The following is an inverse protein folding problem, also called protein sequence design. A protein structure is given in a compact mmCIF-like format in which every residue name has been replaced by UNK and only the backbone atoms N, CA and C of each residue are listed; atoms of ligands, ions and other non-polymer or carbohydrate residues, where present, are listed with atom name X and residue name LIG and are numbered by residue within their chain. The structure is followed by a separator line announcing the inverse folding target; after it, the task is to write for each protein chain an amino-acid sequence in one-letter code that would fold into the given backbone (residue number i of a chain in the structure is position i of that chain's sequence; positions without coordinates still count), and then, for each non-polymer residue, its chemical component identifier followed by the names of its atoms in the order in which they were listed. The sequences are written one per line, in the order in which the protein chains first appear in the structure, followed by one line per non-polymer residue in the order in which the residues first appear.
data_IF_312549157643
#
_entry.id   IF_312549157643
#
_cell.length_a   1.000
_cell.length_b   1.000
_cell.length_c   1.000
_cell.angle_alpha   90.00
_cell.angle_beta   90.00
_cell.angle_gamma   90.00
#
_symmetry.space_group_name_H-M   'P 1'
#
loop_
_entity.id
_entity.type
_entity.pdbx_description
1 polymer ?
#
# COMPACT_ATOMS: atom_id res chain seq x y z
N UNK A 1 73.95 29.57 -56.28
CA UNK A 1 73.59 28.30 -56.68
C UNK A 1 73.60 27.94 -55.32
N UNK A 2 72.40 27.14 -55.28
CA UNK A 2 72.12 26.78 -53.50
C UNK A 2 70.86 26.19 -53.86
N UNK A 3 70.23 25.37 -53.22
CA UNK A 3 68.61 24.96 -53.01
C UNK A 3 68.41 23.30 -53.38
N UNK A 4 68.75 22.24 -52.70
CA UNK A 4 68.11 21.08 -52.71
C UNK A 4 66.87 20.69 -52.28
N UNK A 5 65.91 19.94 -52.38
CA UNK A 5 64.79 19.75 -51.51
C UNK A 5 63.10 19.51 -52.86
N UNK A 6 63.36 18.19 -52.94
CA UNK A 6 62.64 16.98 -51.68
C UNK A 6 61.22 16.72 -52.58
N UNK A 7 60.47 16.06 -52.61
CA UNK A 7 59.34 15.66 -53.51
C UNK A 7 58.98 14.24 -54.04
N UNK A 8 59.03 13.04 -53.04
CA UNK A 8 58.40 11.50 -53.39
C UNK A 8 58.18 11.08 -52.67
N UNK A 9 57.67 11.62 -51.62
CA UNK A 9 56.84 10.86 -50.56
C UNK A 9 56.09 9.29 -50.91
N UNK A 10 56.72 7.94 -51.12
CA UNK A 10 56.28 6.88 -51.12
C UNK A 10 55.14 6.63 -49.91
N UNK A 11 53.59 6.34 -50.66
CA UNK A 11 52.64 5.93 -49.62
C UNK A 11 53.13 4.86 -48.40
N UNK A 12 53.32 5.11 -47.63
CA UNK A 12 53.28 3.78 -46.66
C UNK A 12 51.77 3.62 -46.41
N UNK A 13 51.17 1.94 -46.46
CA UNK A 13 50.05 1.70 -45.87
C UNK A 13 50.25 1.48 -44.36
N UNK A 14 48.93 2.22 -44.27
CA UNK A 14 48.41 2.66 -42.23
C UNK A 14 48.27 0.98 -42.03
N UNK A 15 49.25 0.47 -41.92
CA UNK A 15 49.03 -0.97 -40.78
C UNK A 15 48.13 -0.73 -39.34
N UNK A 16 47.09 -0.67 -39.43
CA UNK A 16 46.06 -0.62 -38.40
C UNK A 16 46.89 -1.72 -37.63
N UNK A 17 47.16 -1.68 -36.00
CA UNK A 17 47.57 -2.17 -35.02
C UNK A 17 46.69 -3.21 -34.66
N UNK A 18 47.31 -4.24 -35.26
CA UNK A 18 47.02 -5.79 -35.06
C UNK A 18 46.29 -5.98 -33.07
N UNK A 19 45.04 -5.92 -33.39
CA UNK A 19 44.76 -6.11 -31.78
C UNK A 19 45.69 -6.93 -30.83
N UNK A 20 46.17 -6.66 -29.98
CA UNK A 20 47.00 -8.13 -29.31
C UNK A 20 46.18 -9.21 -28.76
N UNK A 21 46.29 -9.94 -28.56
CA UNK A 21 45.90 -11.72 -28.39
C UNK A 21 45.35 -11.67 -27.07
N UNK A 22 45.63 -10.93 -26.29
CA UNK A 22 44.95 -10.77 -25.23
C UNK A 22 43.74 -10.19 -25.05
N UNK A 23 43.78 -8.84 -25.84
CA UNK A 23 42.61 -7.61 -26.15
C UNK A 23 41.37 -8.49 -26.97
N UNK A 24 41.73 -9.47 -27.98
CA UNK A 24 40.37 -9.93 -28.85
C UNK A 24 40.18 -11.13 -27.80
N UNK A 25 41.07 -11.99 -27.51
CA UNK A 25 40.02 -12.83 -26.43
C UNK A 25 39.78 -12.21 -25.38
N UNK A 26 39.71 -11.40 -24.81
CA UNK A 26 38.85 -10.34 -24.02
C UNK A 26 37.64 -9.96 -24.13
N UNK A 27 37.77 -9.37 -25.68
CA UNK A 27 36.39 -9.59 -26.14
C UNK A 27 35.60 -10.52 -26.79
N UNK A 28 35.96 -11.65 -27.18
CA UNK A 28 35.38 -12.82 -27.27
C UNK A 28 34.78 -13.34 -26.22
N UNK A 29 35.78 -13.35 -25.26
CA UNK A 29 34.87 -13.93 -23.87
C UNK A 29 33.77 -13.07 -22.98
N UNK A 30 33.85 -11.35 -23.39
CA UNK A 30 33.17 -10.85 -22.96
C UNK A 30 31.20 -10.80 -24.04
N UNK A 31 31.72 -10.93 -25.31
CA UNK A 31 30.69 -11.12 -26.42
C UNK A 31 29.94 -12.55 -25.70
N UNK A 32 30.69 -13.64 -25.40
CA UNK A 32 29.99 -14.83 -25.31
C UNK A 32 29.12 -14.69 -23.67
N UNK A 33 29.87 -14.01 -22.63
CA UNK A 33 29.20 -13.93 -21.42
C UNK A 33 27.84 -12.90 -21.43
N UNK A 34 27.94 -11.89 -22.75
CA UNK A 34 26.76 -11.23 -22.65
C UNK A 34 25.88 -11.88 -24.04
N UNK A 35 25.91 -12.53 -24.71
CA UNK A 35 24.67 -13.69 -24.93
C UNK A 35 24.19 -14.51 -23.88
N UNK A 36 24.99 -14.96 -23.35
CA UNK A 36 24.42 -16.23 -21.89
C UNK A 36 23.72 -15.06 -21.08
N UNK A 37 23.76 -13.70 -21.13
CA UNK A 37 23.24 -12.64 -20.09
C UNK A 37 22.14 -12.76 -20.74
N UNK A 38 21.83 -12.33 -22.21
CA UNK A 38 20.59 -11.98 -22.76
C UNK A 38 19.73 -13.10 -23.41
N UNK A 39 20.52 -14.18 -22.95
CA UNK A 39 18.86 -15.31 -23.26
C UNK A 39 17.99 -15.43 -22.42
N UNK A 40 17.23 -15.56 -22.68
CA UNK A 40 15.40 -15.63 -22.02
C UNK A 40 15.73 -17.17 -21.08
N UNK A 41 15.24 -17.29 -19.73
CA UNK A 41 15.62 -18.34 -18.92
C UNK A 41 14.67 -19.55 -19.44
N UNK A 42 14.00 -19.93 -20.36
CA UNK A 42 13.75 -20.51 -21.61
C UNK A 42 13.93 -21.42 -22.43
N UNK A 43 14.74 -20.03 -23.19
CA UNK A 43 15.67 -20.40 -24.25
C UNK A 43 17.31 -21.24 -22.93
N UNK A 44 17.33 -21.02 -22.07
CA UNK A 44 18.41 -21.86 -21.30
C UNK A 44 18.24 -22.89 -21.17
N UNK A 45 16.50 -23.68 -20.98
CA UNK A 45 16.23 -24.83 -20.53
C UNK A 45 16.74 -25.88 -21.93
N UNK A 46 16.02 -25.22 -23.27
CA UNK A 46 16.42 -26.12 -24.44
C UNK A 46 17.74 -26.04 -24.91
N UNK A 47 18.73 -25.08 -24.47
CA UNK A 47 19.92 -24.88 -24.91
C UNK A 47 20.72 -25.82 -24.14
N UNK A 48 20.47 -25.96 -22.91
CA UNK A 48 21.33 -25.74 -21.81
C UNK A 48 21.40 -27.12 -20.66
N UNK A 49 19.40 -27.65 -20.95
CA UNK A 49 19.01 -28.18 -19.74
C UNK A 49 19.09 -27.71 -18.78
N UNK A 50 19.23 -26.88 -18.56
CA UNK A 50 18.98 -25.92 -16.82
C UNK A 50 17.41 -25.85 -16.73
N UNK A 51 16.82 -26.86 -16.03
CA UNK A 51 15.10 -26.67 -15.34
C UNK A 51 15.43 -24.99 -15.04
N UNK A 52 14.41 -24.58 -15.19
CA UNK A 52 14.53 -22.92 -14.65
C UNK A 52 13.35 -22.74 -13.43
N UNK A 53 14.12 -23.48 -12.23
CA UNK A 53 13.31 -23.86 -11.05
C UNK A 53 13.13 -22.23 -10.59
N UNK A 54 13.75 -21.19 -10.96
CA UNK A 54 13.80 -19.70 -10.46
C UNK A 54 12.59 -18.95 -11.12
N UNK A 55 12.13 -19.37 -12.35
CA UNK A 55 10.49 -19.18 -12.57
C UNK A 55 9.80 -20.00 -12.19
N UNK A 56 9.82 -21.09 -11.72
CA UNK A 56 9.05 -22.17 -11.02
C UNK A 56 8.87 -21.89 -9.53
N UNK A 57 9.29 -21.35 -8.98
CA UNK A 57 9.44 -20.50 -7.60
C UNK A 57 8.82 -19.31 -7.28
N UNK A 58 8.97 -18.27 -8.18
CA UNK A 58 8.20 -17.26 -8.17
C UNK A 58 7.16 -17.30 -8.64
N UNK A 59 6.31 -18.00 -9.73
CA UNK A 59 4.96 -18.52 -9.94
C UNK A 59 4.34 -19.25 -8.47
N UNK A 60 5.20 -20.25 -8.14
CA UNK A 60 4.44 -20.58 -6.89
C UNK A 60 4.17 -19.69 -5.86
N UNK A 61 5.38 -18.98 -5.17
CA UNK A 61 5.13 -17.73 -4.65
C UNK A 61 3.85 -16.79 -4.69
N UNK A 62 3.76 -16.83 -5.48
CA UNK A 62 2.62 -15.73 -6.43
C UNK A 62 1.61 -16.61 -6.28
N UNK A 63 1.59 -17.12 -7.17
CA UNK A 63 -0.37 -18.09 -6.37
C UNK A 63 -0.23 -18.70 -4.81
N UNK A 64 0.83 -18.84 -3.83
CA UNK A 64 1.05 -18.96 -2.60
C UNK A 64 0.42 -17.88 -2.02
N UNK A 65 1.23 -16.62 -2.40
CA UNK A 65 0.76 -15.18 -1.69
C UNK A 65 -0.68 -14.93 -1.94
N UNK A 66 -0.84 -14.85 -3.22
CA UNK A 66 -2.15 -14.30 -3.78
C UNK A 66 -3.35 -14.96 -3.14
N UNK A 67 -3.27 -16.40 -2.71
CA UNK A 67 -4.30 -17.08 -2.33
C UNK A 67 -3.81 -16.72 -1.14
N UNK A 68 -3.22 -16.90 0.16
CA UNK A 68 -2.97 -16.05 1.43
C UNK A 68 -3.55 -14.61 1.50
N UNK A 69 -3.41 -14.14 0.71
CA UNK A 69 -4.63 -12.38 0.55
C UNK A 69 -5.93 -12.91 0.58
N UNK A 70 -6.00 -13.64 -0.50
CA UNK A 70 -7.88 -14.10 -0.61
C UNK A 70 -8.42 -14.87 0.48
N UNK A 71 -7.47 -15.43 1.07
CA UNK A 71 -8.14 -16.37 2.41
C UNK A 71 -8.32 -15.39 3.65
N UNK A 72 -7.08 -14.23 3.55
CA UNK A 72 -7.18 -13.78 4.48
C UNK A 72 -8.13 -12.42 4.28
N UNK A 73 -8.36 -12.16 3.19
CA UNK A 73 -9.99 -10.92 2.65
C UNK A 73 -11.35 -11.39 3.38
N UNK A 74 -11.62 -12.96 2.70
CA UNK A 74 -12.44 -13.45 2.90
C UNK A 74 -12.70 -13.53 4.35
N UNK A 75 -11.26 -13.81 5.55
CA UNK A 75 -11.79 -13.98 7.05
C UNK A 75 -12.18 -12.56 7.66
N UNK A 76 -11.52 -11.71 7.11
CA UNK A 76 -11.90 -10.47 8.01
C UNK A 76 -12.99 -9.19 6.86
N UNK A 77 -12.85 -9.80 5.92
CA UNK A 77 -14.27 -8.72 4.99
C UNK A 77 -15.44 -8.50 5.52
N UNK A 78 -16.27 -9.67 6.36
CA UNK A 78 -17.15 -9.33 6.59
C UNK A 78 -17.27 -8.72 8.00
N UNK A 79 -16.14 -8.87 8.86
CA UNK A 79 -15.94 -8.24 9.91
C UNK A 79 -15.69 -6.66 9.80
N UNK A 80 -14.64 -6.11 8.78
CA UNK A 80 -14.62 -5.08 8.30
C UNK A 80 -15.68 -4.26 7.71
N UNK A 81 -16.79 -5.15 6.79
CA UNK A 81 -17.87 -4.34 6.29
C UNK A 81 -18.94 -4.14 7.65
N UNK A 82 -18.82 -5.02 8.89
CA UNK A 82 -19.90 -4.96 9.46
C UNK A 82 -19.57 -3.40 10.41
N UNK A 83 -17.75 -3.77 10.87
CA UNK A 83 -17.43 -2.06 11.09
C UNK A 83 -17.67 -1.12 10.59
N UNK A 84 -17.82 -1.18 9.29
CA UNK A 84 -17.63 0.40 8.63
C UNK A 84 -19.30 0.93 8.73
N UNK A 85 -20.12 -0.22 8.70
CA UNK A 85 -21.68 0.17 9.05
C UNK A 85 -21.90 0.87 10.02
N UNK A 86 -21.26 0.16 11.46
CA UNK A 86 -21.55 0.92 12.69
C UNK A 86 -21.19 1.64 13.40
N UNK A 87 -20.56 2.42 12.76
CA UNK A 87 -19.53 3.29 12.94
C UNK A 87 -19.92 5.03 11.82
N UNK A 88 -21.16 5.19 11.39
CA UNK A 88 -21.69 6.26 10.70
C UNK A 88 -22.11 7.13 11.89
N UNK A 89 -21.68 8.29 11.66
CA UNK A 89 -21.55 9.43 12.78
C UNK A 89 -23.00 9.80 12.78
N UNK A 90 -24.38 9.24 13.49
CA UNK A 90 -25.04 9.82 13.60
C UNK A 90 -25.69 10.74 14.44
N UNK A 91 -25.71 12.09 13.38
CA UNK A 91 -25.60 13.53 14.20
C UNK A 91 -27.43 13.24 15.18
N UNK A 92 -26.82 13.74 16.67
CA UNK A 92 -28.16 13.21 17.70
C UNK A 92 -28.61 14.78 17.87
N UNK A 93 -29.78 14.97 17.38
CA UNK A 93 -30.25 16.21 17.98
C UNK A 93 -30.94 16.76 18.98
N UNK A 94 -31.98 15.52 19.25
CA UNK A 94 -33.09 15.77 20.71
C UNK A 94 -32.72 14.96 21.69
N UNK A 95 -33.39 15.47 22.84
CA UNK A 95 -32.65 14.98 23.75
C UNK A 95 -33.50 13.41 24.38
N UNK A 96 -34.65 13.04 23.54
CA UNK A 96 -34.80 11.55 24.21
C UNK A 96 -33.57 10.72 22.88
N UNK A 97 -33.08 11.35 22.09
CA UNK A 97 -32.43 10.29 21.29
C UNK A 97 -31.23 10.35 21.61
N UNK A 98 -30.57 11.30 22.55
CA UNK A 98 -29.09 11.13 23.38
C UNK A 98 -29.52 10.36 24.66
N UNK A 99 -30.30 10.09 25.26
CA UNK A 99 -30.89 9.28 26.14
C UNK A 99 -30.74 7.89 25.64
N UNK A 100 -31.81 7.64 24.88
CA UNK A 100 -31.48 6.63 24.05
C UNK A 100 -30.33 6.09 23.43
N UNK A 101 -29.82 7.15 22.79
CA UNK A 101 -28.16 6.51 22.21
C UNK A 101 -27.12 6.10 23.48
N UNK A 102 -26.94 6.92 24.37
CA UNK A 102 -26.71 6.47 25.92
C UNK A 102 -27.21 4.84 26.24
N UNK A 103 -28.45 4.48 26.65
CA UNK A 103 -29.13 3.62 26.31
C UNK A 103 -28.69 2.20 25.47
N UNK A 104 -28.84 3.01 24.38
CA UNK A 104 -28.58 1.54 23.22
C UNK A 104 -27.18 1.07 23.10
N UNK A 105 -26.12 2.23 23.72
CA UNK A 105 -24.19 1.69 23.81
C UNK A 105 -24.22 1.00 25.09
N UNK A 106 -24.93 1.28 26.18
CA UNK A 106 -25.22 0.17 27.70
C UNK A 106 -25.57 -1.63 26.48
N UNK A 107 -26.74 -0.91 26.05
CA UNK A 107 -27.55 -2.16 26.09
C UNK A 107 -26.73 -3.28 24.90
N UNK A 108 -26.41 -2.97 24.07
CA UNK A 108 -25.05 -3.43 22.91
C UNK A 108 -24.07 -3.56 23.40
N UNK A 109 -23.62 -3.43 24.40
CA UNK A 109 -22.24 -3.97 25.04
C UNK A 109 -22.65 -4.96 26.23
N UNK A 110 -23.55 -5.00 26.69
CA UNK A 110 -24.29 -6.72 27.65
C UNK A 110 -25.07 -7.12 27.05
N UNK A 111 -25.28 -6.84 25.27
CA UNK A 111 -25.58 -8.17 24.74
C UNK A 111 -25.00 -8.45 23.44
N UNK A 112 -23.50 -7.70 23.62
CA UNK A 112 -22.72 -8.14 22.70
C UNK A 112 -22.30 -9.81 21.97
N UNK A 113 -22.26 -10.79 23.06
CA UNK A 113 -22.31 -12.22 22.57
C UNK A 113 -23.53 -12.65 21.81
N UNK A 114 -24.93 -11.76 21.92
CA UNK A 114 -26.09 -12.17 21.34
C UNK A 114 -26.49 -11.67 20.04
N UNK A 115 -25.76 -10.36 19.32
CA UNK A 115 -25.90 -9.39 18.61
C UNK A 115 -24.73 -9.69 17.41
N UNK A 116 -23.64 -9.83 17.91
CA UNK A 116 -22.23 -9.48 17.25
C UNK A 116 -22.07 -10.71 16.59
N UNK A 117 -21.42 -10.71 15.21
CA UNK A 117 -21.64 -11.64 13.96
C UNK A 117 -20.33 -11.92 14.55
N UNK A 118 -19.15 -11.63 14.97
CA UNK A 118 -17.72 -11.74 15.71
C UNK A 118 -17.92 -12.38 17.19
N UNK A 119 -16.81 -13.13 17.59
CA UNK A 119 -17.11 -13.80 18.77
C UNK A 119 -16.58 -13.07 19.95
N UNK A 120 -16.84 -11.71 20.44
CA UNK A 120 -16.44 -11.07 21.40
C UNK A 120 -16.94 -11.54 22.72
N UNK A 121 -15.87 -11.84 23.88
CA UNK A 121 -15.78 -12.24 25.28
C UNK A 121 -15.67 -10.74 26.00
N UNK A 122 -16.63 -10.75 26.95
CA UNK A 122 -16.65 -10.04 28.14
C UNK A 122 -14.94 -10.21 28.80
N UNK A 123 -14.48 -9.00 29.27
CA UNK A 123 -13.55 -9.17 30.35
C UNK A 123 -13.92 -9.11 31.53
N UNK A 124 -13.63 -9.86 32.39
CA UNK A 124 -14.46 -10.30 33.65
C UNK A 124 -13.27 -9.87 35.01
N UNK A 125 -13.89 -9.03 35.34
CA UNK A 125 -13.09 -8.19 36.97
C UNK A 125 -12.91 -9.79 37.98
N UNK A 126 -13.66 -10.31 37.74
CA UNK A 126 -13.85 -11.84 38.41
C UNK A 126 -14.69 -12.74 37.76
N UNK A 127 -14.73 -14.65 38.27
CA UNK A 127 -14.94 -15.21 36.92
C UNK A 127 -16.30 -15.42 36.69
N UNK A 128 -17.16 -14.80 37.50
CA UNK A 128 -18.35 -14.57 37.09
C UNK A 128 -19.26 -12.92 36.70
N UNK A 129 -18.36 -12.29 37.30
CA UNK A 129 -18.43 -10.29 36.89
C UNK A 129 -17.93 -10.27 35.93
N UNK A 130 -19.20 -9.69 34.80
CA UNK A 130 -18.28 -8.40 33.76
C UNK A 130 -17.94 -7.58 34.34
N UNK A 131 -16.84 -7.14 33.53
CA UNK A 131 -16.26 -5.73 34.19
C UNK A 131 -17.41 -4.63 33.67
N UNK A 132 -17.60 -3.61 34.35
CA UNK A 132 -18.46 -2.75 34.17
C UNK A 132 -18.14 -1.59 32.90
N UNK A 133 -18.94 -1.25 32.26
CA UNK A 133 -18.16 -0.04 31.70
C UNK A 133 -18.11 1.15 31.52
N UNK A 134 -16.64 1.96 31.51
CA UNK A 134 -17.00 3.17 32.29
C UNK A 134 -17.37 4.13 31.45
N UNK A 135 -18.36 5.03 31.92
CA UNK A 135 -18.70 6.25 31.42
C UNK A 135 -17.67 7.86 31.77
N UNK A 136 -17.21 8.28 31.17
CA UNK A 136 -16.45 9.40 31.79
C UNK A 136 -17.69 10.62 30.87
N UNK A 137 -17.44 11.32 31.99
CA UNK A 137 -18.53 12.79 31.67
C UNK A 137 -17.92 14.11 32.04
N UNK A 138 -17.65 14.87 30.39
CA UNK A 138 -16.52 15.56 31.03
C UNK A 138 -17.96 17.45 31.06
N UNK A 139 -17.73 18.25 32.29
CA UNK A 139 -18.95 19.29 31.98
C UNK A 139 -18.61 20.75 32.22
N UNK A 140 -18.79 21.83 31.98
CA UNK A 140 -18.98 23.08 32.22
C UNK A 140 -19.56 23.34 33.03
N UNK A 141 -18.99 24.03 34.11
CA UNK A 141 -19.60 24.88 35.29
C UNK A 141 -18.75 25.93 35.47
N UNK A 142 -19.32 27.21 35.18
CA UNK A 142 -19.21 29.13 35.50
C UNK A 142 -17.93 29.16 34.74
N UNK A 143 -18.00 28.58 33.52
CA UNK A 143 -16.35 29.01 32.38
C UNK A 143 -15.61 28.46 32.28
N UNK A 144 -15.59 27.07 33.43
CA UNK A 144 -14.51 26.29 33.72
C UNK A 144 -14.85 24.95 33.56
N UNK A 145 -14.04 23.94 32.48
CA UNK A 145 -14.58 22.73 32.38
C UNK A 145 -14.01 21.96 33.88
N UNK A 146 -14.83 21.53 34.22
CA UNK A 146 -14.93 20.35 35.20
C UNK A 146 -13.81 19.08 35.10
N UNK A 147 -13.18 18.59 35.89
CA UNK A 147 -12.16 17.52 35.50
C UNK A 147 -13.41 16.23 35.33
N UNK A 148 -12.76 15.19 34.88
CA UNK A 148 -13.47 14.31 33.98
C UNK A 148 -14.12 13.27 35.06
N UNK A 149 -14.94 13.42 35.12
CA UNK A 149 -15.86 12.07 36.65
C UNK A 149 -16.33 11.09 35.81
N UNK A 150 -15.77 10.31 36.38
CA UNK A 150 -15.87 8.68 36.10
C UNK A 150 -17.05 7.93 36.65
N UNK A 151 -18.09 7.23 35.96
CA UNK A 151 -18.92 6.32 36.56
C UNK A 151 -18.94 5.34 35.93
N UNK A 152 -19.32 3.50 36.60
CA UNK A 152 -19.03 2.14 36.47
C UNK A 152 -20.58 2.34 35.86
N UNK A 153 -20.63 1.66 34.65
CA UNK A 153 -21.96 1.26 34.08
C UNK A 153 -22.58 0.05 34.38
N UNK A 154 -23.62 -0.73 34.65
CA UNK A 154 -23.94 -1.83 35.14
C UNK A 154 -25.43 -2.21 34.04
N UNK A 155 -25.78 -3.38 33.61
CA UNK A 155 -26.91 -3.57 32.72
C UNK A 155 -28.21 -2.78 33.13
N UNK A 156 -28.20 -2.27 34.62
CA UNK A 156 -29.83 -1.68 35.32
C UNK A 156 -29.24 -0.16 35.75
N UNK A 157 -28.15 0.14 35.50
CA UNK A 157 -27.88 1.33 35.93
C UNK A 157 -27.18 2.55 34.55
N UNK A 158 -27.44 3.39 33.98
CA UNK A 158 -27.16 4.42 33.44
C UNK A 158 -26.16 5.39 34.22
N UNK A 159 -25.92 5.37 35.45
CA UNK A 159 -25.12 6.10 36.21
C UNK A 159 -25.82 7.44 36.51
N UNK A 160 -25.15 8.63 35.61
CA UNK A 160 -25.79 9.88 35.97
C UNK A 160 -26.80 10.34 35.39
N UNK A 161 -27.75 9.29 34.58
CA UNK A 161 -29.07 9.25 34.00
C UNK A 161 -30.25 8.93 34.63
N UNK A 162 -29.87 7.97 35.19
CA UNK A 162 -30.21 7.44 36.21
C UNK A 162 -32.01 8.02 37.03
N UNK A 163 -31.20 9.03 37.31
CA UNK A 163 -32.15 9.99 38.21
C UNK A 163 -32.77 10.86 37.38
N UNK A 164 -32.55 11.00 36.34
CA UNK A 164 -33.17 11.99 35.56
C UNK A 164 -34.28 11.88 34.75
N UNK A 165 -35.90 11.87 35.57
CA UNK A 165 -36.58 10.81 35.56
C UNK A 165 -37.66 12.15 34.51
N UNK A 166 -37.12 13.56 34.79
CA UNK A 166 -37.77 14.76 34.23
C UNK A 166 -37.17 15.13 32.69
N UNK A 167 -37.66 15.36 31.53
CA UNK A 167 -36.85 15.99 30.34
C UNK A 167 -36.69 17.40 30.68
N UNK A 168 -36.75 18.57 31.79
CA UNK A 168 -36.42 19.65 32.01
C UNK A 168 -34.66 19.24 32.87
N UNK A 169 -34.55 18.05 33.93
CA UNK A 169 -33.61 18.22 34.67
C UNK A 169 -32.89 17.18 33.20
N UNK A 170 -32.90 16.41 33.05
CA UNK A 170 -32.13 16.09 31.59
C UNK A 170 -31.36 16.80 30.46
N UNK A 171 -32.78 18.34 29.97
CA UNK A 171 -31.98 19.26 29.64
C UNK A 171 -31.15 19.95 30.36
N UNK A 172 -31.16 20.24 31.47
CA UNK A 172 -30.29 21.32 32.37
C UNK A 172 -29.10 20.56 32.74
N UNK A 173 -29.13 19.28 32.28
CA UNK A 173 -27.63 18.28 32.89
C UNK A 173 -26.60 18.24 31.46
N UNK A 174 -27.68 18.22 30.15
CA UNK A 174 -26.96 18.19 29.31
C UNK A 174 -25.88 19.27 28.57
N UNK A 175 -26.94 20.44 28.71
CA UNK A 175 -26.24 21.85 28.74
C UNK A 175 -25.06 22.07 29.48
N UNK A 176 -25.17 21.26 30.37
CA UNK A 176 -23.63 21.11 31.18
C UNK A 176 -22.20 19.93 30.73
N UNK A 177 -22.67 19.42 29.39
CA UNK A 177 -21.80 18.63 29.36
C UNK A 177 -21.05 18.73 28.45
N UNK A 178 -19.78 18.47 27.84
CA UNK A 178 -18.88 18.81 26.97
C UNK A 178 -18.95 17.62 26.02
N UNK A 179 -18.50 16.43 26.94
CA UNK A 179 -18.24 14.68 26.09
C UNK A 179 -18.62 14.27 27.03
N UNK A 180 -19.07 13.18 26.47
CA UNK A 180 -19.34 11.85 27.49
C UNK A 180 -18.56 10.93 26.28
N UNK A 181 -17.57 10.04 26.86
CA UNK A 181 -16.73 9.15 26.72
C UNK A 181 -16.74 7.88 26.95
N UNK A 182 -16.85 6.80 26.39
CA UNK A 182 -17.52 4.98 26.77
C UNK A 182 -16.09 4.72 26.36
N UNK A 183 -15.25 3.69 27.93
CA UNK A 183 -14.54 3.26 27.84
C UNK A 183 -14.58 2.09 28.13
N UNK A 184 -14.38 0.73 27.40
CA UNK A 184 -15.27 -0.73 27.58
C UNK A 184 -13.66 -1.30 26.87
N UNK A 185 -13.51 -3.09 27.76
CA UNK A 185 -12.28 -3.80 27.04
C UNK A 185 -13.79 -5.05 27.18
N UNK A 186 -13.07 -5.49 26.05
CA UNK A 186 -13.69 -6.47 25.41
C UNK A 186 -12.45 -7.29 24.36
N UNK A 187 -12.89 -8.79 24.80
CA UNK A 187 -11.70 -9.74 24.51
C UNK A 187 -12.35 -10.11 23.51
N UNK A 188 -11.49 -10.50 22.37
CA UNK A 188 -11.28 -11.08 21.34
C UNK A 188 -11.48 -12.61 21.27
N UNK A 189 -12.65 -13.40 21.38
CA UNK A 189 -12.35 -15.17 21.98
C UNK A 189 -11.62 -15.74 20.47
N UNK A 190 -11.14 -15.07 19.49
CA UNK A 190 -10.21 -15.81 18.38
C UNK A 190 -8.74 -15.69 18.86
N UNK A 191 -8.27 -14.64 19.55
CA UNK A 191 -6.88 -13.92 19.80
C UNK A 191 -6.73 -14.76 21.34
N UNK A 192 -7.70 -15.57 22.18
CA UNK A 192 -7.06 -16.15 23.03
C UNK A 192 -7.67 -17.26 23.67
N UNK A 193 -6.77 -18.43 24.05
CA UNK A 193 -7.55 -19.86 23.61
C UNK A 193 -8.43 -19.62 25.09
N UNK A 194 -9.68 -19.95 23.86
CA UNK A 194 -10.58 -20.58 25.13
C UNK A 194 -10.73 -21.73 24.85
N UNK A 195 -9.94 -22.69 24.86
CA UNK A 195 -9.95 -24.35 25.14
C UNK A 195 -9.10 -24.66 23.63
N UNK A 196 -8.27 -24.28 23.27
CA UNK A 196 -7.45 -25.34 22.17
C UNK A 196 -7.23 -26.11 23.11
N UNK A 197 -7.94 -27.77 22.68
CA UNK A 197 -7.69 -28.92 23.00
C UNK A 197 -6.87 -29.62 21.67
N UNK A 198 -6.99 -29.20 20.55
CA UNK A 198 -6.07 -29.60 19.11
C UNK A 198 -5.27 -28.55 18.64
N UNK A 199 -4.12 -28.72 19.09
CA UNK A 199 -3.05 -28.10 17.92
C UNK A 199 -3.26 -27.80 16.50
N UNK A 200 -3.85 -28.74 16.15
CA UNK A 200 -4.12 -29.35 14.29
C UNK A 200 -5.35 -28.46 14.55
N UNK A 201 -6.56 -27.81 15.12
CA UNK A 201 -7.77 -27.11 14.94
C UNK A 201 -7.38 -25.48 15.23
N UNK A 202 -6.19 -24.92 15.80
CA UNK A 202 -5.72 -24.00 15.86
C UNK A 202 -4.70 -23.52 14.33
N UNK A 203 -3.84 -24.39 13.96
CA UNK A 203 -3.00 -24.57 12.79
C UNK A 203 -3.94 -24.75 11.47
N UNK A 204 -5.11 -24.80 11.42
CA UNK A 204 -6.24 -24.90 10.64
C UNK A 204 -6.86 -23.33 10.02
N UNK A 205 -7.43 -23.39 11.26
CA UNK A 205 -8.22 -22.03 11.33
C UNK A 205 -8.15 -20.73 10.69
N UNK A 206 -6.60 -20.46 11.29
CA UNK A 206 -5.75 -18.70 10.65
C UNK A 206 -5.23 -19.14 9.22
N UNK A 207 -4.93 -20.44 8.69
CA UNK A 207 -3.85 -20.86 8.03
C UNK A 207 -2.52 -20.61 7.88
N UNK A 208 -2.53 -20.63 9.49
CA UNK A 208 -1.37 -20.49 10.10
C UNK A 208 0.48 -21.23 9.16
N UNK A 209 -0.39 -22.48 8.80
CA UNK A 209 0.34 -23.60 8.23
C UNK A 209 0.59 -22.90 6.57
N UNK A 210 -0.19 -22.40 6.03
CA UNK A 210 -0.06 -21.12 4.31
C UNK A 210 0.80 -20.31 4.93
N UNK A 211 0.96 -19.72 5.96
CA UNK A 211 2.28 -18.87 6.63
C UNK A 211 3.56 -19.51 6.92
N UNK A 212 3.46 -20.64 7.12
CA UNK A 212 4.78 -20.88 7.35
C UNK A 212 5.22 -21.47 5.57
N UNK A 213 4.54 -21.74 5.34
CA UNK A 213 4.77 -22.51 3.77
C UNK A 213 5.41 -21.29 2.75
N UNK A 214 4.31 -20.34 2.98
CA UNK A 214 5.32 -18.99 2.29
C UNK A 214 6.33 -18.26 2.85
N UNK A 215 6.43 -18.63 4.01
CA UNK A 215 7.73 -17.97 4.86
C UNK A 215 8.70 -18.99 4.06
N UNK A 216 8.29 -20.42 4.18
CA UNK A 216 9.47 -21.59 3.62
C UNK A 216 10.22 -21.17 2.40
N UNK A 217 9.27 -20.79 1.59
CA UNK A 217 9.45 -21.10 0.10
C UNK A 217 10.42 -19.02 0.07
N UNK A 218 9.63 -18.37 0.88
CA UNK A 218 10.31 -17.12 0.88
C UNK A 218 11.74 -17.13 1.38
N UNK A 219 12.08 -17.83 2.17
CA UNK A 219 13.52 -18.31 2.99
C UNK A 219 14.23 -18.73 1.78
N UNK A 220 13.66 -19.83 1.01
CA UNK A 220 14.36 -20.60 0.04
C UNK A 220 15.06 -20.06 -1.31
N UNK A 221 13.83 -18.66 -1.35
CA UNK A 221 14.03 -18.03 -2.17
C UNK A 221 14.97 -16.81 -2.39
N UNK A 222 14.99 -16.23 -1.12
CA UNK A 222 16.05 -15.36 -0.88
C UNK A 222 17.66 -16.02 -0.56
N UNK A 223 17.68 -17.16 0.37
CA UNK A 223 18.97 -18.01 0.19
C UNK A 223 19.33 -18.00 -1.10
N UNK A 224 18.35 -18.76 -2.50
CA UNK A 224 18.94 -19.08 -3.29
C UNK A 224 19.33 -17.54 -4.50
N UNK A 225 18.28 -16.35 -4.29
CA UNK A 225 19.00 -15.54 -4.75
C UNK A 225 20.08 -14.65 -4.67
N UNK A 226 20.42 -14.43 -2.78
CA UNK A 226 21.56 -14.45 -2.24
C UNK A 226 22.42 -15.47 -2.37
N UNK A 227 22.95 -16.59 -2.56
CA UNK A 227 23.65 -17.20 -3.88
C UNK A 227 23.73 -17.11 -4.66
N UNK A 228 23.06 -16.42 -5.58
CA UNK A 228 23.07 -15.93 -7.16
C UNK A 228 23.36 -14.83 -7.41
N UNK A 229 23.17 -13.64 -6.25
CA UNK A 229 23.71 -12.16 -6.68
C UNK A 229 25.16 -12.44 -5.80
N UNK A 230 25.27 -13.06 -4.76
CA UNK A 230 26.73 -13.00 -4.20
C UNK A 230 27.77 -13.64 -5.14
N UNK A 231 27.25 -14.43 -5.95
CA UNK A 231 27.87 -15.15 -7.21
C UNK A 231 28.04 -13.93 -8.40
N UNK A 232 26.95 -13.22 -8.45
CA UNK A 232 27.16 -11.85 -9.50
C UNK A 232 28.28 -10.64 -9.14
N UNK A 233 27.18 -10.34 -7.97
CA UNK A 233 28.41 -8.97 -6.81
C UNK A 233 29.71 -10.23 -7.15
N UNK A 234 30.30 -11.02 -6.19
CA UNK A 234 31.90 -11.27 -6.44
C UNK A 234 32.36 -11.33 -7.99
N UNK A 235 31.59 -11.82 -8.84
CA UNK A 235 31.90 -11.30 -10.29
C UNK A 235 32.09 -9.83 -10.69
N UNK A 236 31.35 -8.67 -10.32
CA UNK A 236 31.07 -7.21 -10.59
C UNK A 236 31.94 -6.51 -9.37
N UNK A 237 32.38 -6.68 -8.32
CA UNK A 237 33.60 -6.39 -7.37
C UNK A 237 34.74 -6.40 -7.64
N UNK A 238 34.81 -7.44 -8.39
CA UNK A 238 36.06 -7.44 -9.61
C UNK A 238 35.97 -6.03 -10.67
N UNK A 239 35.11 -5.67 -10.86
CA UNK A 239 35.10 -4.47 -12.03
C UNK A 239 35.24 -3.00 -11.04
N UNK A 240 33.84 -2.71 -10.51
CA UNK A 240 33.51 -2.01 -10.25
C UNK A 240 33.64 -2.20 -8.46
N UNK A 241 34.12 -0.28 -7.76
CA UNK A 241 33.44 0.01 -6.39
C UNK A 241 33.29 1.82 -6.58
N UNK A 242 32.59 2.41 -6.68
CA UNK A 242 31.76 2.90 -5.10
C UNK A 242 29.66 2.88 -4.92
N UNK A 243 30.24 2.78 -3.30
CA UNK A 243 28.67 3.38 -2.85
C UNK A 243 27.49 4.38 -3.63
N UNK A 244 26.31 3.52 -2.91
CA UNK A 244 25.50 4.92 -3.12
C UNK A 244 24.47 4.29 -2.00
N UNK A 245 23.59 5.15 -1.41
CA UNK A 245 22.42 4.97 0.12
C UNK A 245 22.22 6.88 -0.07
N UNK A 246 21.36 6.37 -0.85
CA UNK A 246 19.84 7.78 -0.91
C UNK A 246 19.24 7.68 0.68
N UNK A 247 18.56 8.16 1.41
CA UNK A 247 17.78 7.90 2.71
C UNK A 247 16.81 9.19 2.52
N UNK A 248 15.44 8.78 2.15
CA UNK A 248 14.44 10.41 1.64
C UNK A 248 14.14 9.76 2.57
N UNK A 249 13.77 10.32 3.15
CA UNK A 249 12.39 11.14 4.58
C UNK A 249 11.89 12.52 4.14
N UNK A 250 10.53 11.79 4.11
CA UNK A 250 9.81 12.93 4.04
C UNK A 250 8.43 13.25 4.90
N UNK A 251 8.36 13.93 5.92
CA UNK A 251 7.08 13.90 6.45
C UNK A 251 6.31 15.30 6.57
N UNK A 252 4.80 15.10 6.84
CA UNK A 252 3.48 15.82 6.52
C UNK A 252 3.33 16.30 5.34
N UNK A 253 2.02 15.86 5.19
CA UNK A 253 1.28 15.51 4.13
C UNK A 253 -0.14 15.22 5.12
N UNK A 254 -0.81 16.12 5.76
CA UNK A 254 -2.32 15.83 6.19
C UNK A 254 -3.14 16.78 5.00
N UNK A 255 -2.83 17.95 5.83
CA UNK A 255 -3.89 18.99 4.66
C UNK A 255 -3.83 19.50 2.70
N UNK A 256 -2.61 18.68 2.57
CA UNK A 256 -2.22 18.93 1.35
C UNK A 256 -2.78 17.67 0.57
N UNK A 257 -2.74 16.46 1.47
CA UNK A 257 -2.94 15.06 1.12
C UNK A 257 -4.12 15.33 0.06
N UNK A 258 -5.10 15.85 0.57
CA UNK A 258 -6.98 15.72 0.12
C UNK A 258 -6.87 16.72 -0.81
N UNK A 259 -6.31 18.03 -0.49
CA UNK A 259 -6.21 19.06 -1.93
C UNK A 259 -5.31 17.96 -3.01
N UNK A 260 -3.97 17.44 -2.89
CA UNK A 260 -3.49 16.86 -4.09
C UNK A 260 -4.70 15.97 -5.11
N UNK A 261 -5.27 14.79 -3.80
CA UNK A 261 -6.43 13.97 -4.23
C UNK A 261 -7.76 14.51 -5.12
N UNK A 262 -8.10 15.73 -4.79
CA UNK A 262 -9.31 16.47 -5.16
C UNK A 262 -8.56 17.03 -6.16
N UNK A 263 -7.64 17.36 -6.16
CA UNK A 263 -6.91 18.23 -8.09
C UNK A 263 -7.01 17.18 -8.20
N UNK A 264 -6.33 15.44 -8.28
CA UNK A 264 -5.94 14.98 -8.85
C UNK A 264 -7.12 13.52 -9.44
N UNK A 265 -8.44 13.53 -9.18
CA UNK A 265 -9.81 13.35 -9.36
C UNK A 265 -10.37 14.39 -10.50
N UNK A 266 -10.26 15.83 -10.53
CA UNK A 266 -10.57 16.29 -11.18
C UNK A 266 -9.78 16.65 -12.65
N UNK A 267 -8.55 16.64 -12.77
CA UNK A 267 -7.46 15.70 -13.50
C UNK A 267 -8.10 14.57 -14.49
N UNK A 268 -8.36 13.63 -13.74
CA UNK A 268 -8.82 12.31 -14.23
C UNK A 268 -10.77 12.78 -14.98
N UNK A 269 -11.06 13.85 -14.79
CA UNK A 269 -12.48 14.13 -14.98
C UNK A 269 -13.81 13.73 -14.16
N UNK A 270 -13.11 13.33 -12.65
CA UNK A 270 -13.95 13.11 -11.66
C UNK A 270 -14.75 14.16 -10.46
N UNK A 271 -15.51 14.09 -10.12
CA UNK A 271 -16.33 14.98 -8.81
C UNK A 271 -15.77 16.40 -9.41
N UNK A 272 -16.77 16.52 -10.83
CA UNK A 272 -16.06 18.40 -11.15
C UNK A 272 -17.25 18.57 -10.50
N UNK A 273 -18.14 18.35 -11.02
CA UNK A 273 -19.91 18.80 -10.44
C UNK A 273 -20.20 19.31 -9.26
N UNK A 274 -19.44 18.51 -7.88
CA UNK A 274 -19.39 18.69 -6.69
C UNK A 274 -18.88 19.28 -6.25
N UNK A 275 -17.34 19.57 -6.68
CA UNK A 275 -16.36 20.38 -6.31
C UNK A 275 -16.77 21.72 -6.95
N UNK A 276 -17.11 22.30 -7.82
CA UNK A 276 -17.66 23.22 -8.12
C UNK A 276 -18.96 23.91 -7.32
N UNK A 277 -19.78 22.91 -6.71
CA UNK A 277 -21.36 23.29 -6.27
C UNK A 277 -20.29 23.33 -4.68
N UNK A 278 -19.61 22.63 -4.48
CA UNK A 278 -19.26 23.17 -2.64
C UNK A 278 -18.20 24.43 -2.92
N UNK A 279 -17.32 23.91 -3.64
CA UNK A 279 -16.42 25.73 -3.61
C UNK A 279 -17.02 27.08 -3.91
N UNK A 280 -18.21 26.99 -5.04
CA UNK A 280 -18.83 28.11 -5.30
C UNK A 280 -19.94 28.60 -4.01
N UNK A 281 -19.90 27.81 -3.19
CA UNK A 281 -20.96 27.92 -1.76
C UNK A 281 -19.57 29.21 -0.84
N UNK A 282 -18.36 28.70 -0.94
CA UNK A 282 -17.51 30.08 -0.37
C UNK A 282 -16.92 30.75 -0.81
N UNK A 283 -17.19 30.68 -2.05
CA UNK A 283 -15.93 31.66 -2.95
C UNK A 283 -17.08 30.98 -4.72
N UNK A 284 -17.87 32.00 -4.71
CA UNK A 284 -19.00 31.80 -5.88
C UNK A 284 -17.97 32.33 -7.00
N UNK A 285 -16.72 33.08 -7.00
CA UNK A 285 -16.21 33.68 -8.16
C UNK A 285 -14.98 32.74 -8.59
N UNK A 286 -14.27 33.51 -7.88
CA UNK A 286 -12.88 32.87 -7.30
C UNK A 286 -12.88 31.58 -7.41
N UNK A 287 -13.64 30.37 -7.00
CA UNK A 287 -13.20 29.17 -7.01
C UNK A 287 -13.76 28.88 -8.76
N UNK A 288 -14.89 29.56 -9.01
CA UNK A 288 -15.08 29.04 -10.36
C UNK A 288 -14.21 29.28 -11.58
N UNK A 289 -13.42 30.59 -10.91
CA UNK A 289 -12.42 30.99 -12.40
C UNK A 289 -11.14 29.82 -12.09
N UNK A 290 -10.69 29.48 -10.53
CA UNK A 290 -9.83 28.54 -10.55
C UNK A 290 -10.26 27.51 -10.86
N UNK A 291 -11.37 27.07 -10.84
CA UNK A 291 -11.46 25.01 -11.36
C UNK A 291 -11.91 25.33 -13.06
N UNK A 292 -11.93 26.52 -13.57
CA UNK A 292 -12.66 26.58 -14.94
C UNK A 292 -10.92 26.49 -15.51
N UNK A 293 -9.70 27.74 -15.40
CA UNK A 293 -8.81 27.84 -15.76
C UNK A 293 -7.59 26.49 -15.45
N UNK A 294 -7.80 25.86 -14.33
CA UNK A 294 -6.98 24.63 -14.41
C UNK A 294 -7.63 23.21 -14.74
N UNK A 295 -8.65 23.50 -15.30
CA UNK A 295 -9.63 22.00 -15.69
C UNK A 295 -8.91 22.33 -17.54
N UNK A 296 -8.97 23.43 -17.82
CA UNK A 296 -9.00 23.98 -19.18
C UNK A 296 -6.98 23.35 -19.68
N UNK A 297 -6.47 24.08 -19.06
CA UNK A 297 -5.41 24.17 -19.15
C UNK A 297 -4.48 22.79 -18.62
N UNK A 298 -5.01 22.24 -17.84
CA UNK A 298 -4.37 20.50 -17.47
C UNK A 298 -5.06 19.59 -18.47
N UNK A 299 -6.51 19.38 -19.22
CA UNK A 299 -6.70 19.08 -19.41
C UNK A 299 -6.68 18.98 -21.61
N UNK A 300 -6.41 20.28 -21.84
CA UNK A 300 -6.25 20.74 -22.98
C UNK A 300 -4.46 20.76 -23.05
N UNK A 301 -3.87 21.06 -22.57
CA UNK A 301 -2.42 21.43 -22.71
C UNK A 301 -1.71 20.33 -21.90
N UNK A 302 -1.77 19.94 -20.68
CA UNK A 302 -0.76 18.94 -20.07
C UNK A 302 -1.33 17.53 -20.59
N UNK A 303 -2.00 17.06 -20.23
CA UNK A 303 -2.61 15.48 -20.64
C UNK A 303 -2.48 15.69 -22.61
N UNK A 304 -3.04 16.25 -23.77
CA UNK A 304 -2.01 16.39 -24.67
C UNK A 304 -0.94 16.41 -25.25
N UNK A 305 -0.20 17.44 -24.43
CA UNK A 305 1.63 17.19 -24.05
C UNK A 305 2.21 15.57 -23.81
N UNK A 306 1.42 15.55 -22.20
CA UNK A 306 1.84 14.00 -22.20
C UNK A 306 1.16 12.85 -23.23
N UNK A 307 0.47 12.82 -24.04
CA UNK A 307 0.01 11.74 -24.99
C UNK A 307 0.86 12.06 -26.10
N UNK A 308 1.36 12.95 -26.47
CA UNK A 308 2.17 13.26 -27.35
C UNK A 308 3.58 12.73 -27.26
N UNK A 309 3.90 12.80 -26.00
CA UNK A 309 5.65 12.59 -25.45
C UNK A 309 5.68 11.19 -25.44
N UNK A 310 4.64 10.52 -24.96
CA UNK A 310 4.39 8.81 -24.88
C UNK A 310 4.30 8.66 -26.01
N UNK A 311 3.44 9.24 -26.86
CA UNK A 311 3.43 9.05 -28.25
C UNK A 311 4.77 8.75 -28.93
N UNK A 312 5.30 9.72 -29.23
CA UNK A 312 6.51 9.52 -29.51
C UNK A 312 7.97 8.83 -29.42
N UNK A 313 7.48 8.48 -27.81
CA UNK A 313 8.95 7.50 -27.08
C UNK A 313 8.05 6.03 -27.48
N UNK A 314 7.58 5.68 -27.56
CA UNK A 314 6.56 4.38 -28.17
C UNK A 314 6.62 4.67 -29.84
N UNK A 315 6.85 5.37 -31.20
CA UNK A 315 6.84 5.01 -31.87
C UNK A 315 8.38 5.42 -32.17
N UNK A 316 9.53 5.85 -31.25
CA UNK A 316 11.33 5.83 -31.15
C UNK A 316 11.29 4.22 -31.09
N UNK A 317 10.58 3.54 -30.09
CA UNK A 317 10.76 2.50 -29.50
C UNK A 317 10.74 1.48 -30.31
N UNK A 318 9.57 1.50 -31.20
CA UNK A 318 8.94 0.39 -32.34
C UNK A 318 9.51 0.32 -33.26
N UNK A 319 10.50 1.91 -34.10
CA UNK A 319 11.10 1.64 -35.11
C UNK A 319 12.60 1.12 -35.13
N UNK A 320 12.71 1.11 -34.06
CA UNK A 320 14.13 0.40 -33.47
C UNK A 320 14.14 -0.79 -33.48
N UNK A 321 13.39 -1.41 -33.27
CA UNK A 321 12.64 -2.77 -33.04
C UNK A 321 12.37 -3.86 -34.39
N UNK A 322 11.84 -2.75 -34.98
CA UNK A 322 11.86 -3.26 -36.58
C UNK A 322 13.04 -3.14 -37.31
N UNK A 323 13.78 -2.35 -37.05
CA UNK A 323 15.26 -2.40 -37.89
C UNK A 323 16.11 -3.27 -37.15
N UNK A 324 15.60 -4.09 -36.16
CA UNK A 324 16.45 -4.78 -35.55
C UNK A 324 15.98 -6.34 -36.22
N UNK A 325 14.61 -6.53 -36.32
CA UNK A 325 13.91 -7.81 -36.84
C UNK A 325 14.37 -7.62 -38.48
N UNK A 326 14.53 -6.91 -39.11
CA UNK A 326 15.09 -6.65 -40.58
C UNK A 326 16.46 -6.76 -40.71
N UNK A 327 17.18 -6.88 -39.82
CA UNK A 327 18.40 -6.74 -39.80
C UNK A 327 18.23 -8.25 -39.61
N UNK A 328 17.84 -9.00 -38.74
CA UNK A 328 18.00 -10.40 -37.82
C UNK A 328 17.04 -10.89 -38.94
N UNK A 329 16.62 -11.11 -40.01
CA UNK A 329 15.89 -11.42 -41.58
C UNK A 329 16.96 -11.45 -42.16
N UNK A 330 17.73 -10.45 -42.53
CA UNK A 330 18.89 -9.94 -43.36
C UNK A 330 20.01 -11.42 -42.74
N UNK A 331 20.25 -11.37 -42.14
CA UNK A 331 21.37 -12.14 -41.40
C UNK A 331 20.97 -13.84 -41.44
N UNK A 332 19.72 -14.06 -41.22
CA UNK A 332 19.05 -15.47 -41.16
C UNK A 332 19.09 -15.55 -42.78
N UNK A 333 18.69 -15.25 -43.48
CA UNK A 333 18.85 -15.24 -44.84
C UNK A 333 20.28 -15.35 -45.46
N UNK A 334 20.75 -15.17 -44.97
CA UNK A 334 22.72 -15.15 -45.59
C UNK A 334 23.53 -16.50 -44.87
N UNK A 335 22.68 -17.21 -44.07
CA UNK A 335 22.79 -18.62 -43.29
C UNK A 335 22.75 -19.45 -44.25
#
# INVERSE_FOLDING_TARGET
MRGDGDGDALLEPLVDPSPSTGQARKKDAMGSLLHEVKMSPWEKYWYHGRVPWKVVLHVLLMLCGTLQIMLYDNQNSAYVRASYRNWLEESIFTVNDTLLAVAHVRDAYFSIKELSVATYDYHYASPSVVQPMLMSVIQYQNKTILPRREFNITPTSLGPFDDLHTSAAALSFLHSIVSIDFAMRVDECSLDVCSVNDVWATLRGRFLWLNLVVAGLTVIYIVLLGRSLLRAVARYRRMVVPSFVVEIHRDRVVDMQEACVTLFSILNGDVILDTFASLQTDFPFLGAAYLYTFIALFIYVVLNIFVAIVEEAFFATRSQSRALDTLAQQIFVRI
#
